data_IF_919904401106
#
_entry.id   IF_919904401106
#
_cell.length_a   1.000
_cell.length_b   1.000
_cell.length_c   1.000
_cell.angle_alpha   90.00
_cell.angle_beta   90.00
_cell.angle_gamma   90.00
#
_symmetry.space_group_name_H-M   'P 1'
#
loop_
_entity.id
_entity.type
_entity.pdbx_description
1 polymer ?
#
# COMPACT_ATOMS: atom_id res chain seq x y z
N UNK A 1 -24.63 22.35 -6.23
CA UNK A 1 -24.39 20.25 -5.69
C UNK A 1 -25.07 19.68 -6.78
N UNK A 2 -24.09 18.44 -6.91
CA UNK A 2 -24.83 17.32 -8.33
C UNK A 2 -26.39 16.99 -7.06
N UNK A 3 -27.78 16.76 -8.19
CA UNK A 3 -28.50 16.36 -8.06
C UNK A 3 -28.41 14.76 -7.87
N UNK A 4 -28.69 14.42 -6.31
CA UNK A 4 -28.41 12.70 -6.41
C UNK A 4 -29.64 12.00 -6.48
N UNK A 5 -29.50 10.93 -7.02
CA UNK A 5 -30.58 9.87 -7.27
C UNK A 5 -31.42 10.02 -5.56
N UNK A 6 -32.75 9.23 -5.78
CA UNK A 6 -33.90 9.60 -4.38
C UNK A 6 -32.77 7.92 -3.56
N UNK A 7 -32.49 8.19 -2.29
CA UNK A 7 -31.33 7.59 -1.74
C UNK A 7 -32.68 5.95 -1.16
N UNK A 8 -33.41 5.97 -0.88
CA UNK A 8 -34.46 4.82 -0.70
C UNK A 8 -34.31 3.77 -1.69
N UNK A 9 -34.62 4.64 -3.09
CA UNK A 9 -34.36 3.49 -4.58
C UNK A 9 -32.94 3.21 -4.65
N UNK A 10 -31.80 3.70 -4.51
CA UNK A 10 -30.26 3.37 -4.21
C UNK A 10 -30.53 2.19 -3.04
N UNK A 11 -30.91 2.31 -1.98
CA UNK A 11 -31.04 1.53 -0.95
C UNK A 11 -31.61 -0.44 -1.65
N UNK A 12 -32.91 -0.26 -2.30
CA UNK A 12 -33.64 -0.76 -2.64
C UNK A 12 -33.16 -1.84 -4.15
N UNK A 13 -32.35 -1.01 -4.83
CA UNK A 13 -31.23 -1.57 -5.95
C UNK A 13 -30.12 -2.23 -5.22
N UNK A 14 -30.09 -1.42 -4.14
CA UNK A 14 -28.33 -2.36 -3.96
C UNK A 14 -28.90 -3.40 -3.30
N UNK A 15 -30.11 -4.14 -2.46
CA UNK A 15 -30.52 -5.08 -1.51
C UNK A 15 -30.89 -5.92 -2.41
N UNK A 16 -31.35 -5.49 -3.40
CA UNK A 16 -32.08 -6.44 -5.08
C UNK A 16 -30.96 -6.93 -5.75
N UNK A 17 -29.88 -6.06 -5.77
CA UNK A 17 -28.97 -6.17 -6.93
C UNK A 17 -28.17 -7.20 -6.14
N UNK A 18 -27.50 -6.99 -4.24
CA UNK A 18 -26.44 -8.45 -4.15
C UNK A 18 -27.10 -9.46 -4.20
N UNK A 19 -28.84 -9.37 -3.82
CA UNK A 19 -29.56 -10.46 -3.55
C UNK A 19 -29.95 -11.24 -4.87
N UNK A 20 -30.03 -10.72 -5.93
CA UNK A 20 -30.80 -10.72 -6.96
C UNK A 20 -32.13 -11.17 -7.38
N UNK A 21 -32.47 -10.83 -5.82
CA UNK A 21 -33.66 -11.40 -5.22
C UNK A 21 -34.46 -10.36 -4.51
N UNK A 22 -35.80 -9.84 -5.15
CA UNK A 22 -36.79 -9.06 -4.91
C UNK A 22 -37.28 -9.17 -3.41
N UNK A 23 -37.88 -10.57 -3.53
CA UNK A 23 -38.42 -10.77 -2.11
C UNK A 23 -37.52 -11.00 -0.66
N UNK A 24 -36.09 -11.30 -1.22
CA UNK A 24 -34.79 -10.90 0.08
C UNK A 24 -34.35 -9.75 0.01
N UNK A 25 -34.45 -8.83 -0.93
CA UNK A 25 -34.41 -7.76 -0.56
C UNK A 25 -35.36 -6.68 0.19
N UNK A 26 -36.82 -7.21 0.29
CA UNK A 26 -37.80 -6.83 0.92
C UNK A 26 -38.33 -6.88 2.27
N UNK A 27 -37.52 -8.36 2.49
CA UNK A 27 -37.19 -8.63 3.96
C UNK A 27 -36.26 -8.55 4.83
N UNK A 28 -35.03 -7.92 4.11
CA UNK A 28 -33.85 -7.60 4.47
C UNK A 28 -34.28 -5.95 5.14
N UNK A 29 -35.09 -5.23 3.85
CA UNK A 29 -35.52 -3.60 3.97
C UNK A 29 -36.63 -3.38 4.82
N UNK A 30 -37.39 -4.62 5.54
CA UNK A 30 -38.30 -4.38 6.36
C UNK A 30 -39.52 -3.91 5.78
N UNK A 31 -39.97 -4.42 4.04
CA UNK A 31 -40.53 -3.78 2.92
C UNK A 31 -41.68 -4.79 2.46
N UNK A 32 -42.47 -4.39 1.70
CA UNK A 32 -42.79 -5.94 0.76
C UNK A 32 -41.99 -5.40 -0.67
N UNK A 33 -42.36 -6.87 -1.07
CA UNK A 33 -41.75 -7.25 -2.58
C UNK A 33 -42.20 -6.09 -3.68
N UNK A 34 -43.23 -5.73 -3.44
CA UNK A 34 -44.08 -4.82 -4.28
C UNK A 34 -43.73 -3.27 -4.13
N UNK A 35 -43.22 -2.89 -2.77
CA UNK A 35 -42.25 -1.75 -2.75
C UNK A 35 -41.47 -1.24 -3.32
N UNK A 36 -40.56 -2.21 -3.20
CA UNK A 36 -39.20 -2.56 -3.61
C UNK A 36 -38.98 -2.79 -5.24
N UNK A 37 -39.96 -3.29 -5.70
CA UNK A 37 -40.47 -3.13 -7.18
C UNK A 37 -40.99 -1.58 -7.69
N UNK A 38 -41.05 -0.97 -6.82
CA UNK A 38 -41.72 0.81 -7.40
C UNK A 38 -40.54 1.34 -7.07
N UNK A 39 -39.45 1.14 -5.95
CA UNK A 39 -38.16 1.93 -6.08
C UNK A 39 -37.16 1.69 -7.12
N UNK A 40 -37.16 0.60 -7.28
CA UNK A 40 -36.40 0.20 -8.60
C UNK A 40 -36.73 1.70 -10.05
N UNK A 41 -38.18 1.01 -10.65
CA UNK A 41 -39.09 1.66 -11.49
C UNK A 41 -38.76 3.10 -11.48
N UNK A 42 -38.74 3.49 -10.30
CA UNK A 42 -38.68 5.32 -9.70
C UNK A 42 -36.70 5.36 -10.29
N UNK A 43 -36.26 4.55 -9.83
CA UNK A 43 -34.73 4.71 -10.38
C UNK A 43 -34.50 4.72 -11.73
N UNK A 44 -35.09 3.47 -12.38
CA UNK A 44 -34.73 3.51 -13.50
C UNK A 44 -35.54 4.98 -14.49
N UNK A 45 -36.50 5.56 -13.88
CA UNK A 45 -37.29 6.15 -14.77
C UNK A 45 -35.64 7.57 -14.33
N UNK A 46 -35.41 7.86 -12.88
CA UNK A 46 -34.66 8.95 -12.61
C UNK A 46 -33.19 8.65 -13.65
N UNK A 47 -32.80 7.70 -14.57
CA UNK A 47 -31.59 7.06 -14.94
C UNK A 47 -31.89 7.02 -16.44
N UNK A 48 -33.02 6.90 -16.69
CA UNK A 48 -33.60 6.84 -17.83
C UNK A 48 -33.12 5.03 -18.84
N UNK A 49 -32.99 4.20 -17.75
CA UNK A 49 -32.15 3.07 -18.10
C UNK A 49 -32.84 1.85 -17.63
N UNK A 50 -33.12 0.39 -17.77
CA UNK A 50 -33.04 -0.25 -17.22
C UNK A 50 -31.76 -0.94 -16.33
N UNK A 51 -32.16 -1.32 -15.07
CA UNK A 51 -31.44 -2.01 -14.21
C UNK A 51 -31.14 -3.64 -13.71
N UNK A 52 -32.12 -4.00 -14.25
CA UNK A 52 -32.24 -5.59 -14.49
C UNK A 52 -32.64 -6.18 -15.82
N UNK A 53 -32.03 -7.02 -16.79
CA UNK A 53 -32.82 -7.92 -16.85
C UNK A 53 -33.61 -8.76 -17.03
N UNK A 54 -35.08 -8.25 -17.86
CA UNK A 54 -36.62 -8.78 -17.58
C UNK A 54 -36.71 -9.65 -18.52
N UNK A 55 -35.68 -9.96 -19.75
CA UNK A 55 -35.87 -11.34 -21.05
C UNK A 55 -35.38 -12.45 -20.41
N UNK A 56 -34.43 -13.24 -18.95
CA UNK A 56 -34.23 -13.77 -18.26
C UNK A 56 -35.31 -14.42 -17.87
N UNK A 57 -35.66 -16.19 -17.20
CA UNK A 57 -36.71 -16.71 -16.57
C UNK A 57 -35.99 -16.03 -14.99
N UNK A 58 -34.76 -15.39 -14.63
CA UNK A 58 -34.07 -15.61 -13.38
C UNK A 58 -33.73 -14.00 -13.36
N UNK A 59 -34.24 -13.21 -12.24
CA UNK A 59 -33.72 -12.03 -12.09
C UNK A 59 -32.42 -11.32 -12.30
N UNK A 60 -31.93 -10.70 -13.12
CA UNK A 60 -30.27 -10.90 -13.63
C UNK A 60 -30.04 -9.20 -13.33
N UNK A 61 -28.70 -8.55 -13.17
CA UNK A 61 -28.65 -7.06 -13.22
C UNK A 61 -27.53 -7.34 -14.91
N UNK A 62 -27.95 -5.89 -15.28
CA UNK A 62 -27.59 -5.17 -16.29
C UNK A 62 -26.16 -4.85 -16.13
N UNK A 63 -25.09 -5.17 -16.76
CA UNK A 63 -23.89 -4.99 -16.54
C UNK A 63 -23.16 -4.26 -16.36
N UNK A 64 -23.62 -2.72 -16.66
CA UNK A 64 -23.82 -1.17 -15.76
C UNK A 64 -24.56 -1.29 -14.36
N UNK A 65 -25.09 -1.86 -14.55
CA UNK A 65 -26.01 -1.76 -12.45
C UNK A 65 -25.08 -3.13 -11.98
N UNK A 66 -24.50 -3.97 -12.33
CA UNK A 66 -23.79 -4.84 -11.61
C UNK A 66 -23.01 -3.59 -10.90
N UNK A 67 -21.69 -2.75 -12.06
CA UNK A 67 -20.56 -1.71 -11.85
C UNK A 67 -21.62 -0.79 -10.48
N UNK A 68 -22.52 -0.67 -10.96
CA UNK A 68 -23.16 0.75 -10.12
C UNK A 68 -23.62 0.26 -8.69
N UNK A 69 -24.34 -1.04 -8.54
CA UNK A 69 -24.27 -1.89 -7.05
C UNK A 69 -23.31 -1.88 -6.78
N UNK A 70 -22.06 -2.22 -7.00
CA UNK A 70 -20.42 -2.58 -6.61
C UNK A 70 -20.12 -0.93 -5.89
N UNK A 71 -20.55 0.00 -6.68
CA UNK A 71 -20.03 1.34 -6.45
C UNK A 71 -21.18 1.85 -4.84
N UNK A 72 -22.63 1.67 -5.02
CA UNK A 72 -23.33 1.38 -4.05
C UNK A 72 -23.05 0.95 -2.64
N UNK A 73 -22.84 -0.40 -2.92
CA UNK A 73 -22.58 -0.97 -1.81
C UNK A 73 -21.22 -0.59 -1.08
N UNK A 74 -20.65 -0.16 -1.15
CA UNK A 74 -18.99 0.67 -0.87
C UNK A 74 -19.42 1.87 0.00
N UNK A 75 -20.59 2.84 -0.61
CA UNK A 75 -20.80 3.94 -0.17
C UNK A 75 -21.97 3.89 0.98
N UNK A 76 -22.73 2.75 0.79
CA UNK A 76 -23.56 2.36 1.83
C UNK A 76 -22.63 1.48 3.45
N UNK A 77 -21.53 0.83 3.00
CA UNK A 77 -20.81 0.42 3.81
C UNK A 77 -20.34 1.62 4.60
N UNK A 78 -19.77 2.71 3.77
CA UNK A 78 -18.62 3.50 4.51
C UNK A 78 -20.11 4.89 5.75
N UNK A 79 -21.24 4.64 5.10
CA UNK A 79 -22.31 4.98 5.58
C UNK A 79 -22.82 4.43 6.87
N UNK A 80 -22.80 3.20 6.96
CA UNK A 80 -23.28 2.34 7.99
C UNK A 80 -21.75 2.38 9.47
N UNK A 81 -20.78 2.57 8.92
CA UNK A 81 -19.60 2.74 9.50
C UNK A 81 -19.58 4.09 10.31
N UNK A 82 -19.94 4.91 9.02
CA UNK A 82 -19.93 6.52 9.70
C UNK A 82 -21.22 6.50 10.86
N UNK A 83 -22.01 5.82 11.07
CA UNK A 83 -23.24 5.21 11.66
C UNK A 83 -22.76 4.89 12.94
N UNK A 84 -22.00 3.77 12.73
CA UNK A 84 -21.33 3.39 13.60
C UNK A 84 -20.48 4.02 14.89
N UNK A 85 -20.30 4.57 14.27
CA UNK A 85 -19.39 5.54 15.16
C UNK A 85 -19.97 6.22 15.51
N UNK A 86 -21.02 7.09 14.87
CA UNK A 86 -21.50 8.58 15.83
C UNK A 86 -22.34 7.65 17.53
N UNK A 87 -22.66 6.57 16.93
CA UNK A 87 -22.85 5.70 18.12
C UNK A 87 -22.25 4.83 19.33
N UNK A 88 -20.90 4.92 19.00
CA UNK A 88 -19.96 4.19 19.61
C UNK A 88 -19.20 5.02 20.54
N UNK A 89 -19.45 5.03 22.35
CA UNK A 89 -18.56 6.17 23.12
C UNK A 89 -17.18 5.35 22.97
N UNK A 90 -16.58 4.68 22.09
CA UNK A 90 -14.96 4.12 21.77
C UNK A 90 -14.27 5.17 21.84
N UNK A 91 -14.90 5.71 20.72
CA UNK A 91 -13.82 7.12 19.99
C UNK A 91 -13.25 8.06 20.95
N UNK A 92 -13.82 8.29 21.73
CA UNK A 92 -12.83 9.28 22.95
C UNK A 92 -11.85 8.64 22.98
N UNK A 93 -11.62 7.30 23.25
CA UNK A 93 -9.87 7.14 23.86
C UNK A 93 -9.50 6.10 22.09
N UNK A 94 -9.77 5.85 21.27
CA UNK A 94 -8.80 5.15 20.30
C UNK A 94 -8.44 6.06 19.21
N UNK A 95 -7.22 5.96 18.83
CA UNK A 95 -6.55 6.78 17.72
C UNK A 95 -6.20 5.56 16.67
N UNK A 96 -6.74 5.64 15.21
CA UNK A 96 -6.83 5.35 14.34
C UNK A 96 -5.30 5.71 13.54
N UNK A 97 -4.45 4.96 13.19
CA UNK A 97 -2.70 5.74 12.48
C UNK A 97 -3.15 4.62 11.45
N UNK A 98 -3.00 5.44 10.17
CA UNK A 98 -2.16 4.21 8.90
C UNK A 98 -0.87 4.77 8.52
N UNK A 99 -0.23 3.81 8.59
CA UNK A 99 0.87 4.09 7.80
C UNK A 99 1.79 3.03 6.96
N UNK A 100 2.94 2.90 6.86
CA UNK A 100 3.27 1.56 5.91
C UNK A 100 3.46 0.55 7.42
N UNK A 101 3.29 -0.64 6.35
CA UNK A 101 4.26 -1.72 7.58
C UNK A 101 5.48 -1.76 7.93
N UNK A 102 6.44 -0.79 7.23
CA UNK A 102 7.78 -1.16 7.66
C UNK A 102 8.31 0.28 8.29
N UNK A 103 7.63 1.23 8.73
CA UNK A 103 7.13 2.41 9.39
C UNK A 103 6.57 1.97 10.69
N UNK A 104 5.50 1.16 10.52
CA UNK A 104 4.83 0.68 11.68
C UNK A 104 6.00 0.11 12.99
N UNK A 105 6.11 -0.69 12.09
CA UNK A 105 7.44 -2.22 12.87
C UNK A 105 8.71 -1.50 13.53
N UNK A 106 9.36 -0.88 12.81
CA UNK A 106 10.95 -0.28 13.03
C UNK A 106 10.59 1.17 13.46
N UNK A 107 9.80 2.08 13.62
CA UNK A 107 10.00 3.73 14.19
C UNK A 107 8.67 3.51 14.90
N UNK A 108 7.67 3.51 14.57
CA UNK A 108 6.51 3.58 15.72
C UNK A 108 6.03 2.78 16.61
N UNK A 109 6.10 1.50 16.62
CA UNK A 109 5.67 0.82 17.28
C UNK A 109 7.16 0.74 18.66
N UNK A 110 8.38 0.94 18.34
CA UNK A 110 9.17 1.05 19.36
C UNK A 110 9.14 2.13 20.41
N UNK A 111 8.29 3.56 19.80
CA UNK A 111 8.40 4.57 20.67
C UNK A 111 6.83 4.41 21.29
N UNK A 112 5.84 3.67 21.02
CA UNK A 112 4.82 3.67 21.82
C UNK A 112 4.25 3.86 23.17
N UNK A 113 5.42 2.76 23.56
CA UNK A 113 6.11 3.15 25.14
C UNK A 113 5.59 4.39 25.53
N UNK A 114 6.33 5.24 25.54
CA UNK A 114 6.62 6.51 25.73
C UNK A 114 5.30 7.19 25.48
N UNK A 115 4.45 7.10 24.53
CA UNK A 115 3.25 7.75 24.55
C UNK A 115 2.18 7.28 25.27
N UNK A 116 1.97 5.84 25.66
CA UNK A 116 0.97 5.37 26.69
C UNK A 116 1.82 5.61 28.35
N UNK A 117 2.66 5.97 28.30
CA UNK A 117 2.77 6.90 29.93
C UNK A 117 2.83 8.03 29.88
N UNK A 118 2.84 9.06 28.77
CA UNK A 118 2.33 10.01 28.97
C UNK A 118 0.95 10.40 28.83
N UNK A 119 0.21 9.28 27.99
CA UNK A 119 -1.44 9.60 27.97
C UNK A 119 -2.03 7.95 28.37
N UNK A 120 -1.98 7.49 29.36
CA UNK A 120 -2.32 6.51 30.10
C UNK A 120 -4.11 6.72 29.95
N UNK A 121 -4.84 6.17 28.69
CA UNK A 121 -5.85 5.86 28.56
C UNK A 121 -6.59 6.09 26.84
N UNK A 122 -5.42 6.79 26.22
CA UNK A 122 -5.48 6.43 24.83
C UNK A 122 -4.83 5.06 24.47
N UNK A 123 -5.91 5.02 23.00
CA UNK A 123 -4.94 3.54 22.61
C UNK A 123 -5.05 3.72 21.29
N UNK A 124 -4.01 3.47 20.69
CA UNK A 124 -3.41 3.15 19.03
C UNK A 124 -3.54 2.48 18.74
N UNK A 125 -4.55 2.07 17.41
CA UNK A 125 -4.68 1.05 16.44
C UNK A 125 -3.96 1.51 15.42
N UNK A 126 -2.80 0.53 14.56
CA UNK A 126 -2.98 0.66 13.88
C UNK A 126 -3.14 0.06 12.47
N UNK A 127 -3.40 0.69 11.58
CA UNK A 127 -3.82 0.66 10.15
C UNK A 127 -3.18 0.46 8.97
N UNK A 128 -2.64 -1.00 8.04
CA UNK A 128 -1.37 -1.14 7.59
C UNK A 128 -1.97 -0.55 5.93
N UNK A 129 -1.34 0.76 5.71
CA UNK A 129 -1.81 0.74 4.41
C UNK A 129 -0.52 0.91 3.34
N UNK A 130 -0.95 0.13 2.25
CA UNK A 130 0.12 -0.59 1.21
C UNK A 130 0.71 0.11 0.53
N UNK A 131 -0.12 1.56 0.29
CA UNK A 131 -0.01 2.62 -0.47
C UNK A 131 -0.05 3.95 -0.01
N UNK A 132 0.33 5.11 -0.28
CA UNK A 132 0.39 6.36 0.36
C UNK A 132 -1.15 6.77 -0.14
N UNK A 133 -1.76 6.05 -1.25
CA UNK A 133 -2.67 6.66 -1.93
C UNK A 133 -3.96 5.93 -1.09
N UNK A 134 -4.30 5.19 -0.30
CA UNK A 134 -4.93 4.15 0.10
C UNK A 134 -5.00 4.85 1.63
N UNK A 135 -4.21 5.63 2.28
CA UNK A 135 -4.27 5.96 3.60
C UNK A 135 -5.31 6.34 4.02
N UNK A 136 -6.43 7.26 3.07
CA UNK A 136 -7.29 7.79 3.48
C UNK A 136 -8.67 7.70 3.03
N UNK A 137 -8.76 6.61 1.77
CA UNK A 137 -9.46 5.49 1.08
C UNK A 137 -9.76 4.68 2.43
N UNK A 138 -9.23 3.89 3.16
CA UNK A 138 -9.00 3.53 4.29
C UNK A 138 -10.35 4.38 5.39
N UNK A 139 -11.04 3.82 5.13
CA UNK A 139 -12.46 4.23 6.65
C UNK A 139 -11.60 4.02 7.96
N UNK A 140 -11.88 5.14 8.70
CA UNK A 140 -11.86 5.23 10.38
C UNK A 140 -10.30 6.02 10.53
N UNK A 141 -9.43 6.41 9.59
CA UNK A 141 -8.02 6.94 9.82
C UNK A 141 -8.34 8.27 9.84
N UNK A 142 -7.71 8.45 11.39
CA UNK A 142 -7.60 9.95 12.40
C UNK A 142 -6.24 10.46 11.91
N UNK A 143 -5.16 9.69 11.51
CA UNK A 143 -4.21 10.15 11.05
C UNK A 143 -3.22 9.62 10.12
N UNK A 144 -2.42 9.09 8.94
CA UNK A 144 -2.13 8.92 8.14
C UNK A 144 -0.15 9.22 8.01
N UNK A 145 0.76 8.54 8.29
CA UNK A 145 2.22 8.67 8.27
C UNK A 145 2.41 8.20 6.53
N UNK A 146 2.84 9.06 6.13
CA UNK A 146 3.28 8.86 4.14
C UNK A 146 4.55 9.40 3.92
N UNK A 147 5.08 8.46 2.75
CA UNK A 147 5.86 9.44 2.65
C UNK A 147 5.85 10.16 1.24
N UNK A 148 5.81 11.57 1.28
CA UNK A 148 5.88 12.42 0.26
C UNK A 148 4.38 13.46 1.40
N UNK A 149 4.43 14.90 0.31
CA UNK A 149 3.25 15.55 0.74
C UNK A 149 2.10 15.14 -0.15
N UNK A 150 1.18 15.50 0.50
CA UNK A 150 0.07 15.43 -0.41
C UNK A 150 -0.85 16.68 -0.65
N UNK A 151 -1.14 17.13 -1.87
CA UNK A 151 -1.98 18.44 -2.06
C UNK A 151 -3.51 17.66 -2.17
N UNK A 152 -3.87 17.71 -1.17
CA UNK A 152 -5.31 17.28 -0.72
C UNK A 152 -6.15 18.81 -0.39
N UNK A 153 -6.96 19.31 -0.66
CA UNK A 153 -7.43 20.64 -0.35
C UNK A 153 -8.09 20.52 1.42
N UNK A 154 -8.57 19.20 1.66
CA UNK A 154 -9.73 18.76 2.71
C UNK A 154 -8.38 18.66 3.86
N UNK A 155 -6.93 18.06 3.52
CA UNK A 155 -6.43 17.44 4.27
C UNK A 155 -4.97 18.32 4.52
N UNK A 156 -4.24 18.60 5.69
CA UNK A 156 -3.33 18.92 6.25
C UNK A 156 -2.23 17.99 5.99
N UNK A 157 -0.92 18.59 5.04
CA UNK A 157 0.58 17.74 5.18
C UNK A 157 1.45 18.26 5.92
N UNK A 158 1.60 17.59 7.02
CA UNK A 158 2.72 18.31 8.06
C UNK A 158 4.19 17.07 7.74
N UNK A 159 5.27 17.88 7.64
CA UNK A 159 6.26 17.66 7.08
C UNK A 159 6.71 16.75 8.95
N UNK A 160 7.41 15.50 8.76
CA UNK A 160 7.60 15.01 10.14
C UNK A 160 9.34 14.14 10.01
N UNK A 161 9.52 13.96 9.08
CA UNK A 161 11.30 14.20 9.31
C UNK A 161 11.80 13.59 7.92
N UNK A 162 12.99 14.40 7.70
CA UNK A 162 13.75 13.63 6.11
C UNK A 162 13.71 12.19 6.28
N UNK A 163 14.20 11.78 4.80
CA UNK A 163 14.10 10.36 4.61
C UNK A 163 15.49 10.03 3.76
N UNK A 164 16.18 9.57 4.17
CA UNK A 164 18.31 9.22 3.70
C UNK A 164 18.07 8.21 3.25
N UNK A 165 18.87 7.93 2.83
CA UNK A 165 19.16 6.42 1.65
C UNK A 165 20.39 6.33 2.50
N UNK A 166 20.96 5.29 2.50
CA UNK A 166 22.08 4.48 3.01
C UNK A 166 22.62 3.50 1.99
N UNK A 167 23.41 2.75 1.99
CA UNK A 167 24.12 1.12 1.90
C UNK A 167 24.20 0.66 2.98
N UNK A 168 23.75 -0.22 3.04
CA UNK A 168 23.90 -1.33 4.57
C UNK A 168 23.99 -2.18 4.25
N UNK A 169 25.27 -3.04 5.09
CA UNK A 169 25.01 -4.38 5.40
C UNK A 169 25.68 -5.13 6.15
N UNK A 170 26.14 -6.50 6.52
CA UNK A 170 26.52 -6.82 7.95
C UNK A 170 28.39 -6.53 7.74
N UNK A 171 28.42 -6.75 8.71
CA UNK A 171 29.77 -6.05 9.23
C UNK A 171 30.94 -7.00 8.47
N UNK A 172 30.49 -8.02 8.27
CA UNK A 172 31.58 -9.54 7.51
C UNK A 172 31.53 -9.09 5.96
N UNK A 173 30.30 -8.96 5.81
CA UNK A 173 29.83 -8.92 4.21
C UNK A 173 30.57 -7.45 3.62
N UNK A 174 30.96 -6.55 4.76
CA UNK A 174 31.92 -4.88 4.53
C UNK A 174 33.03 -5.58 4.07
N UNK A 175 33.37 -6.58 5.50
CA UNK A 175 35.06 -6.47 5.28
C UNK A 175 35.25 -7.59 4.41
N UNK A 176 34.93 -8.46 3.88
CA UNK A 176 35.02 -9.22 2.26
C UNK A 176 35.04 -8.26 1.26
N UNK A 177 34.42 -7.23 1.47
CA UNK A 177 34.59 -6.24 0.26
C UNK A 177 35.79 -5.79 -0.54
N UNK A 178 36.21 -6.15 -1.88
CA UNK A 178 37.79 -5.74 -2.16
C UNK A 178 37.94 -4.10 -1.95
N UNK A 179 39.65 -3.97 -1.67
CA UNK A 179 40.20 -2.64 -1.39
C UNK A 179 40.58 -2.39 -2.70
N UNK A 180 40.45 -1.08 -2.78
CA UNK A 180 39.35 -0.05 -2.69
C UNK A 180 37.99 -0.27 -2.49
N UNK A 181 37.56 0.05 -1.49
CA UNK A 181 36.19 -0.12 -1.89
C UNK A 181 35.20 1.26 -2.46
N UNK A 182 35.29 0.92 -3.92
CA UNK A 182 34.53 1.97 -4.83
C UNK A 182 32.94 2.02 -4.76
N UNK A 183 32.39 2.55 -4.74
CA UNK A 183 31.17 2.39 -4.76
C UNK A 183 30.67 1.86 -5.94
N UNK A 184 31.17 1.80 -6.96
CA UNK A 184 30.51 0.94 -8.21
C UNK A 184 30.65 -0.42 -8.18
N UNK A 185 31.79 -0.75 -7.77
CA UNK A 185 32.16 -2.15 -7.23
C UNK A 185 31.32 -2.81 -6.92
N UNK A 186 30.15 -2.33 -5.79
CA UNK A 186 28.71 -2.89 -5.38
C UNK A 186 28.13 -3.46 -6.15
N UNK A 187 28.17 -3.29 -7.72
CA UNK A 187 27.43 -4.23 -8.77
C UNK A 187 27.76 -5.12 -9.17
N UNK A 188 28.68 -5.67 -8.64
CA UNK A 188 29.15 -7.08 -8.50
C UNK A 188 28.82 -8.30 -7.05
N UNK A 189 28.21 -7.54 -6.25
CA UNK A 189 27.92 -8.05 -5.12
C UNK A 189 26.20 -8.61 -5.05
N UNK A 190 25.66 -9.25 -3.89
CA UNK A 190 24.56 -9.93 -3.93
C UNK A 190 23.84 -8.32 -3.42
N UNK A 191 23.06 -7.42 -4.08
CA UNK A 191 22.29 -6.29 -4.19
C UNK A 191 20.57 -6.62 -3.68
N UNK A 192 20.03 -6.24 -2.65
CA UNK A 192 19.01 -6.62 -2.16
C UNK A 192 18.01 -5.76 -2.34
N UNK A 193 16.57 -5.57 -3.13
CA UNK A 193 15.95 -5.20 -3.64
C UNK A 193 14.76 -5.13 -2.89
N UNK A 194 13.00 -3.96 -2.84
CA UNK A 194 11.96 -3.86 -2.33
C UNK A 194 11.26 -3.78 -3.58
N UNK A 195 10.05 -4.94 -4.17
CA UNK A 195 9.10 -4.78 -5.10
C UNK A 195 8.51 -3.40 -4.75
N UNK A 196 8.37 -2.95 -3.72
CA UNK A 196 7.56 -1.63 -3.27
C UNK A 196 8.67 -0.94 -4.05
N UNK A 197 9.62 -0.57 -4.16
CA UNK A 197 10.78 0.57 -4.39
C UNK A 197 11.99 -0.22 -5.30
N UNK A 198 11.47 -0.30 -6.46
CA UNK A 198 12.54 -1.09 -7.32
C UNK A 198 13.65 -0.20 -8.22
N UNK A 199 13.53 0.79 -8.14
CA UNK A 199 14.45 1.44 -8.71
C UNK A 199 15.36 2.18 -7.92
N UNK A 200 15.52 1.92 -6.50
CA UNK A 200 16.39 2.11 -5.16
C UNK A 200 17.79 2.53 -5.69
N UNK A 201 18.36 0.84 -6.45
CA UNK A 201 20.00 0.92 -6.56
C UNK A 201 20.07 1.59 -7.96
N UNK A 202 18.99 1.67 -9.22
CA UNK A 202 19.39 2.45 -10.04
C UNK A 202 19.78 4.03 -10.03
N UNK A 203 18.65 4.56 -8.85
CA UNK A 203 18.50 6.07 -8.23
C UNK A 203 19.86 6.23 -7.41
N UNK A 204 20.61 5.10 -6.80
CA UNK A 204 21.76 5.46 -5.73
C UNK A 204 22.89 5.16 -6.52
N UNK A 205 23.02 4.13 -7.46
CA UNK A 205 24.11 4.18 -8.94
C UNK A 205 24.50 5.74 -9.52
N UNK A 206 23.52 6.30 -10.57
CA UNK A 206 23.39 7.30 -10.67
C UNK A 206 23.74 8.23 -9.85
N UNK A 207 23.15 8.51 -8.55
CA UNK A 207 23.93 9.56 -7.78
C UNK A 207 25.31 9.52 -7.36
N UNK A 208 25.97 8.40 -7.35
CA UNK A 208 27.73 7.94 -7.04
C UNK A 208 27.83 7.79 -8.79
N UNK A 209 27.72 7.64 -9.54
CA UNK A 209 28.60 7.99 -10.89
C UNK A 209 28.94 9.09 -11.45
N UNK A 210 28.45 10.24 -11.12
CA UNK A 210 28.80 11.61 -11.48
C UNK A 210 29.36 11.86 -13.00
N UNK A 211 27.98 11.27 -13.61
CA UNK A 211 28.54 11.48 -14.97
C UNK A 211 29.22 9.81 -15.80
N UNK A 212 29.65 9.18 -14.78
CA UNK A 212 29.93 7.85 -15.59
C UNK A 212 29.02 6.75 -15.67
N UNK A 213 29.14 5.70 -16.71
CA UNK A 213 28.03 5.13 -17.20
C UNK A 213 28.10 4.37 -15.96
N UNK A 214 26.99 3.78 -15.23
CA UNK A 214 26.67 3.33 -14.59
C UNK A 214 26.69 2.06 -14.72
N UNK A 215 27.25 0.31 -14.23
CA UNK A 215 27.40 -0.96 -14.33
C UNK A 215 26.35 -1.67 -13.93
N UNK A 216 26.16 -2.70 -15.52
CA UNK A 216 24.92 -3.65 -14.87
C UNK A 216 24.95 -4.11 -13.60
N UNK A 217 23.87 -4.56 -12.96
CA UNK A 217 23.85 -4.67 -11.61
C UNK A 217 22.40 -5.94 -11.65
N UNK A 218 22.30 -6.69 -11.05
CA UNK A 218 21.05 -7.54 -10.05
C UNK A 218 21.03 -8.00 -9.17
N UNK A 219 19.37 -7.65 -8.54
CA UNK A 219 18.76 -8.06 -7.62
C UNK A 219 18.40 -9.16 -7.15
N UNK A 220 18.22 -9.38 -5.99
CA UNK A 220 17.37 -10.12 -5.05
C UNK A 220 16.38 -9.46 -4.80
N UNK A 221 14.87 -9.61 -4.89
CA UNK A 221 13.64 -8.64 -4.41
C UNK A 221 13.12 -9.77 -3.56
N UNK A 222 12.37 -8.86 -2.89
CA UNK A 222 11.36 -9.26 -1.77
C UNK A 222 10.38 -8.20 -1.97
N UNK A 223 9.13 -8.61 -1.18
CA UNK A 223 8.19 -8.14 -1.08
C UNK A 223 8.21 -6.97 -0.61
N UNK A 224 8.67 -6.74 0.26
CA UNK A 224 9.05 -5.21 1.05
C UNK A 224 10.51 -4.95 2.04
N UNK A 225 10.73 -3.63 2.05
CA UNK A 225 11.66 -3.30 2.84
C UNK A 225 11.96 -4.17 3.99
N UNK A 226 11.06 -4.10 5.18
CA UNK A 226 11.62 -5.42 6.17
C UNK A 226 12.28 -6.42 5.87
N UNK A 227 11.90 -7.22 5.18
CA UNK A 227 11.98 -8.24 4.33
C UNK A 227 13.91 -8.30 3.47
N UNK A 228 13.92 -6.62 3.26
CA UNK A 228 15.37 -6.85 2.67
C UNK A 228 16.24 -6.47 3.62
N UNK A 229 15.78 -5.83 4.69
CA UNK A 229 16.43 -5.29 5.88
C UNK A 229 16.78 -6.39 6.79
N UNK A 230 16.01 -7.92 6.99
CA UNK A 230 15.80 -8.76 7.33
C UNK A 230 17.16 -9.71 7.13
N UNK A 231 17.06 -9.59 5.65
CA UNK A 231 18.35 -10.72 4.39
C UNK A 231 19.26 -9.70 4.28
N UNK A 232 19.55 -8.34 4.85
CA UNK A 232 20.93 -7.55 5.18
C UNK A 232 21.42 -8.07 6.30
N UNK A 233 21.06 -8.54 7.72
CA UNK A 233 20.98 -8.59 8.44
C UNK A 233 21.43 -9.87 8.98
N UNK A 234 21.15 -10.63 8.40
CA UNK A 234 21.11 -12.71 7.91
C UNK A 234 23.01 -12.48 7.12
N UNK A 235 23.24 -11.41 6.48
CA UNK A 235 24.31 -11.14 5.60
C UNK A 235 24.31 -11.67 4.39
N UNK A 236 22.89 -11.70 3.41
CA UNK A 236 22.57 -12.10 2.31
C UNK A 236 23.54 -11.40 1.48
N UNK A 237 23.50 -10.22 1.10
CA UNK A 237 23.58 -9.10 0.74
C UNK A 237 23.60 -7.96 1.14
N UNK A 238 23.68 -6.94 0.55
CA UNK A 238 24.08 -5.04 0.72
C UNK A 238 22.18 -4.56 0.41
N UNK A 239 21.77 -3.89 0.80
CA UNK A 239 20.14 -2.95 0.47
C UNK A 239 20.53 -1.67 0.94
N UNK A 240 19.92 -0.88 0.15
CA UNK A 240 19.37 0.60 0.17
C UNK A 240 18.60 0.75 1.54
N UNK A 241 18.76 1.38 2.70
CA UNK A 241 18.37 0.94 3.55
C UNK A 241 17.90 3.06 3.50
N UNK A 242 16.32 2.82 4.00
CA UNK A 242 16.24 4.51 4.70
C UNK A 242 16.45 4.65 6.14
N UNK A 243 17.41 5.37 6.74
CA UNK A 243 18.06 5.82 7.47
C UNK A 243 16.90 5.83 8.66
N UNK A 244 15.82 6.42 8.65
CA UNK A 244 15.05 6.33 9.85
C UNK A 244 14.25 4.73 10.42
N UNK A 245 14.52 3.67 9.34
CA UNK A 245 13.72 2.70 9.55
C UNK A 245 15.32 1.37 10.06
N UNK A 246 16.49 1.93 9.62
CA UNK A 246 17.65 0.95 10.46
C UNK A 246 18.52 1.83 11.29
N UNK A 247 18.39 2.68 11.93
CA UNK A 247 18.95 3.53 12.83
C UNK A 247 19.53 2.41 14.04
N UNK A 248 18.09 2.35 14.23
CA UNK A 248 18.14 1.08 16.00
C UNK A 248 19.66 -0.15 15.28
N UNK A 249 19.33 -0.57 14.14
CA UNK A 249 20.06 -1.60 13.39
C UNK A 249 21.84 -1.35 13.26
N UNK A 250 21.50 0.37 13.21
CA UNK A 250 22.96 0.67 13.07
C UNK A 250 23.66 0.83 14.11
N UNK A 251 23.06 1.17 15.36
CA UNK A 251 23.56 1.37 16.26
C UNK A 251 23.63 0.25 17.28
N UNK A 252 22.93 -0.93 17.49
CA UNK A 252 23.05 -2.18 17.60
C UNK A 252 24.25 -2.97 16.87
N UNK A 253 24.79 -2.43 16.17
CA UNK A 253 25.81 -3.41 14.74
C UNK A 253 25.18 -4.23 14.31
N UNK A 254 24.04 -4.27 14.00
CA UNK A 254 23.68 -5.51 13.25
C UNK A 254 23.46 -5.34 12.06
N UNK A 255 23.66 -3.54 11.34
CA UNK A 255 23.63 -3.49 10.09
C UNK A 255 24.95 -2.11 10.09
N UNK A 256 25.75 -2.21 9.23
CA UNK A 256 26.93 -1.08 9.01
C UNK A 256 26.44 -0.04 7.76
N UNK A 257 26.78 0.84 7.55
CA UNK A 257 27.11 1.93 6.53
C UNK A 257 28.29 1.57 5.50
N UNK A 258 27.98 0.95 4.38
CA UNK A 258 29.31 0.38 3.46
C UNK A 258 30.09 1.58 3.08
N UNK A 259 29.27 2.68 2.97
CA UNK A 259 30.25 3.48 2.27
C UNK A 259 29.55 5.66 3.21
N UNK A 260 30.45 6.36 3.31
CA UNK A 260 30.21 7.39 4.48
C UNK A 260 29.60 8.31 3.23
N UNK A 261 28.21 7.70 2.60
CA UNK A 261 27.52 8.37 1.36
C UNK A 261 26.10 8.47 2.05
N UNK A 262 25.12 9.48 2.01
CA UNK A 262 24.23 10.00 2.40
C UNK A 262 23.48 10.39 1.10
N UNK A 263 22.15 9.61 0.42
CA UNK A 263 21.23 10.27 -0.08
C UNK A 263 20.45 10.68 0.38
N UNK A 264 19.97 12.24 -0.48
CA UNK A 264 19.16 12.49 0.34
C UNK A 264 17.91 12.49 -0.59
N UNK A 265 16.55 11.76 0.04
CA UNK A 265 15.40 11.68 -0.63
C UNK A 265 14.37 13.26 -0.67
N UNK A 266 14.17 13.49 -1.58
CA UNK A 266 13.47 14.51 -1.84
C UNK A 266 11.77 14.74 -1.06
N UNK A 267 11.84 13.29 -1.09
CA UNK A 267 10.37 12.88 -0.54
C UNK A 267 10.54 12.49 1.10
N UNK A 268 10.33 13.25 1.84
CA UNK A 268 10.25 13.24 3.35
C UNK A 268 8.76 12.41 4.10
N UNK A 269 9.46 11.97 5.05
CA UNK A 269 8.00 11.02 5.90
C UNK A 269 6.84 12.53 6.42
N UNK A 270 5.62 12.39 5.77
CA UNK A 270 4.30 13.55 6.44
C UNK A 270 3.37 13.01 7.42
N UNK A 271 3.27 13.79 8.06
CA UNK A 271 1.55 13.43 8.48
C UNK A 271 0.66 13.96 8.13
N UNK A 272 -0.20 12.99 8.09
CA UNK A 272 -1.56 13.80 6.95
C UNK A 272 -2.95 13.41 7.99
N UNK A 273 -3.66 14.42 7.98
CA UNK A 273 -4.66 15.00 8.61
C UNK A 273 -5.86 15.72 8.27
N UNK A 274 -7.49 15.40 8.77
CA UNK A 274 -8.28 16.49 8.46
C UNK A 274 -8.16 17.68 9.54
N UNK A 275 -7.62 19.03 9.27
CA UNK A 275 -8.32 19.82 10.46
C UNK A 275 -9.71 20.06 10.29
N UNK A 276 -10.55 19.42 9.85
CA UNK A 276 -11.66 20.02 10.92
C UNK A 276 -12.29 18.95 11.41
N UNK A 277 -11.63 17.79 11.50
CA UNK A 277 -11.77 16.49 12.54
C UNK A 277 -10.51 16.33 13.31
N UNK A 278 -10.15 17.75 13.56
CA UNK A 278 -8.81 17.30 14.58
C UNK A 278 -9.38 17.35 16.20
N UNK A 279 -9.49 16.01 16.28
CA UNK A 279 -9.97 15.70 18.11
C UNK A 279 -9.01 16.37 18.74
N UNK A 280 -8.88 16.49 20.16
CA UNK A 280 -7.93 16.64 20.89
C UNK A 280 -7.25 15.82 21.65
N UNK A 281 -7.64 14.19 21.16
CA UNK A 281 -6.47 13.05 21.23
C UNK A 281 -5.98 13.03 20.12
N UNK A 282 -6.02 13.16 18.81
CA UNK A 282 -5.12 13.90 17.54
C UNK A 282 -4.16 14.61 17.97
N UNK A 283 -4.68 15.67 18.59
CA UNK A 283 -3.34 16.62 19.05
C UNK A 283 -2.31 16.16 19.92
N UNK A 284 -3.00 15.64 20.84
CA UNK A 284 -1.41 15.46 21.76
C UNK A 284 -1.18 13.78 21.06
N UNK A 285 -1.28 13.28 19.86
CA UNK A 285 -0.49 12.30 19.52
C UNK A 285 0.38 12.95 18.41
N UNK A 286 -0.26 13.76 17.40
CA UNK A 286 0.61 14.64 16.80
C UNK A 286 1.57 15.04 17.54
N UNK A 287 1.37 15.90 18.75
CA UNK A 287 2.35 16.67 19.29
C UNK A 287 3.34 15.81 19.68
N UNK A 288 2.85 14.96 20.13
CA UNK A 288 4.35 13.54 20.79
C UNK A 288 4.98 12.85 19.62
N UNK A 289 3.98 13.02 18.47
CA UNK A 289 5.04 11.88 17.20
C UNK A 289 6.19 13.32 17.07
N UNK A 290 5.82 14.37 16.88
CA UNK A 290 7.07 15.59 16.74
C UNK A 290 7.99 15.73 17.89
N UNK A 291 7.92 15.65 19.21
CA UNK A 291 8.76 15.13 19.71
C UNK A 291 9.76 13.91 19.67
N UNK A 292 9.73 12.80 19.09
CA UNK A 292 9.80 12.05 19.03
C UNK A 292 11.02 12.08 17.80
N UNK A 293 10.17 12.53 16.43
CA UNK A 293 10.57 13.36 15.41
C UNK A 293 12.12 13.93 15.79
N UNK A 294 11.87 14.90 16.93
CA UNK A 294 12.66 15.77 16.91
C UNK A 294 14.24 14.75 17.69
N UNK A 295 13.55 14.16 18.56
CA UNK A 295 14.59 13.47 19.68
C UNK A 295 15.46 12.26 18.35
N UNK A 296 14.87 12.01 17.14
CA UNK A 296 15.28 11.19 16.49
C UNK A 296 16.31 11.77 15.11
N UNK A 297 15.96 13.62 14.92
CA UNK A 297 16.53 14.10 14.44
C UNK A 297 18.27 13.97 14.72
N UNK A 298 18.18 14.23 16.10
CA UNK A 298 19.13 14.61 16.85
C UNK A 298 19.91 13.63 17.01
N UNK A 299 20.04 12.32 16.97
CA UNK A 299 20.45 10.92 16.79
C UNK A 299 20.90 10.59 15.34
N UNK A 300 20.31 10.96 14.47
CA UNK A 300 20.60 10.61 13.31
C UNK A 300 21.80 11.80 13.07
N UNK A 301 21.55 12.87 13.01
CA UNK A 301 22.76 14.11 12.80
C UNK A 301 24.02 13.69 13.62
N UNK A 302 24.06 12.39 14.76
CA UNK A 302 25.37 12.12 15.32
C UNK A 302 25.74 10.76 14.39
N UNK A 303 25.24 10.09 13.39
CA UNK A 303 25.93 9.51 12.61
C UNK A 303 26.16 9.66 11.49
N UNK A 304 24.99 10.85 10.48
CA UNK A 304 25.64 10.82 9.35
C UNK A 304 26.31 12.35 9.48
N UNK A 305 26.44 13.04 9.99
CA UNK A 305 26.98 14.60 10.57
C UNK A 305 28.07 14.53 9.48
N UNK A 306 28.72 13.19 9.24
CA UNK A 306 30.26 13.47 8.71
C UNK A 306 30.30 13.13 7.49
N UNK A 307 29.18 12.24 6.80
CA UNK A 307 29.34 11.36 5.94
C UNK A 307 29.01 12.65 4.41
N UNK A 308 29.36 12.18 3.58
CA UNK A 308 29.19 13.26 1.87
C UNK A 308 27.75 12.72 2.12
N UNK A 309 26.94 14.22 1.68
CA UNK A 309 25.37 14.37 1.76
C UNK A 309 25.34 14.52 -0.14
N UNK A 310 25.05 13.77 -0.65
CA UNK A 310 24.33 13.98 -2.40
C UNK A 310 22.92 14.08 -2.11
N UNK A 311 22.40 15.14 -3.06
CA UNK A 311 20.75 15.22 -3.42
C UNK A 311 20.58 14.80 -4.83
N UNK A 312 19.70 14.34 -4.54
CA UNK A 312 19.10 13.89 -5.74
C UNK A 312 18.53 14.47 -6.81
N UNK A 313 18.85 15.21 -8.03
CA UNK A 313 18.69 16.08 -8.84
C UNK A 313 16.87 15.88 -9.45
N UNK A 314 16.59 16.42 -9.07
CA UNK A 314 14.87 17.10 -8.88
C UNK A 314 13.56 15.59 -8.66
N UNK A 315 12.34 15.70 -7.91
CA UNK A 315 11.55 15.21 -7.44
C UNK A 315 10.74 14.71 -8.87
N UNK A 316 11.31 13.62 -9.30
CA UNK A 316 10.63 12.94 -10.16
C UNK A 316 9.50 12.09 -9.57
N UNK A 317 8.43 11.92 -9.41
CA UNK A 317 6.73 11.93 -9.03
C UNK A 317 7.38 9.94 -8.78
N UNK A 318 7.22 9.65 -7.80
CA UNK A 318 6.88 8.19 -7.50
C UNK A 318 6.01 7.66 -9.04
N UNK A 319 6.43 7.13 -10.05
CA UNK A 319 5.87 6.44 -10.93
C UNK A 319 4.78 5.78 -10.26
N UNK A 320 3.26 6.10 -10.00
CA UNK A 320 2.63 5.66 -9.25
C UNK A 320 1.54 4.86 -10.45
N UNK A 321 1.95 5.54 -11.67
CA UNK A 321 1.21 4.93 -12.42
C UNK A 321 1.76 3.64 -13.21
N UNK A 322 1.94 2.84 -12.54
CA UNK A 322 2.33 1.30 -12.96
C UNK A 322 1.04 0.32 -12.66
N UNK A 323 0.14 0.76 -12.40
CA UNK A 323 -1.32 0.13 -12.56
C UNK A 323 -2.85 0.40 -12.66
N UNK A 324 -2.21 0.40 -14.64
CA UNK A 324 -3.44 0.60 -15.34
C UNK A 324 -3.07 0.01 -16.55
N UNK A 325 -2.39 -1.00 -16.88
CA UNK A 325 -2.81 -1.78 -18.14
C UNK A 325 -3.10 -3.30 -17.67
N UNK A 326 -4.08 -3.77 -17.63
CA UNK A 326 -4.52 -4.95 -18.34
C UNK A 326 -3.70 -6.08 -19.06
N UNK A 327 -3.07 -7.32 -18.26
CA UNK A 327 -3.14 -8.26 -18.73
C UNK A 327 -3.76 -9.40 -18.23
N UNK A 328 -5.62 -9.87 -18.56
CA UNK A 328 -5.95 -11.05 -18.86
C UNK A 328 -6.00 -11.50 -20.28
N UNK A 329 -4.93 -12.94 -20.46
CA UNK A 329 -5.44 -13.92 -21.39
C UNK A 329 -4.58 -14.51 -21.13
N UNK A 330 -5.12 -15.68 -20.71
CA UNK A 330 -4.22 -17.46 -20.84
C UNK A 330 -4.77 -17.57 -22.17
N UNK A 331 -3.81 -18.01 -22.83
CA UNK A 331 -4.08 -18.39 -24.02
C UNK A 331 -4.87 -19.75 -24.21
N UNK A 332 -6.09 -19.87 -24.55
CA UNK A 332 -7.03 -20.78 -25.19
C UNK A 332 -6.38 -21.35 -26.45
N UNK A 333 -5.88 -22.73 -26.23
CA UNK A 333 -5.77 -23.90 -27.05
C UNK A 333 -6.83 -24.30 -27.67
N UNK A 334 -7.35 -23.93 -28.95
CA UNK A 334 -8.45 -25.00 -29.18
C UNK A 334 -8.11 -25.91 -30.04
N UNK A 335 -9.01 -27.13 -30.23
CA UNK A 335 -8.72 -28.13 -31.12
C UNK A 335 -7.49 -29.06 -31.81
N UNK A 336 -7.39 -30.32 -30.82
CA UNK A 336 -7.62 -31.37 -31.60
C UNK A 336 -8.47 -32.69 -31.71
N UNK A 337 -9.09 -32.44 -32.48
CA UNK A 337 -10.05 -33.94 -33.00
C UNK A 337 -9.02 -34.87 -33.21
N UNK A 338 -9.76 -35.80 -32.07
CA UNK A 338 -9.33 -37.34 -32.84
C UNK A 338 -10.50 -38.25 -33.35
N UNK A 339 -10.09 -38.81 -33.95
CA UNK A 339 -11.17 -39.42 -34.95
C UNK A 339 -10.64 -41.20 -34.06
N UNK A 340 -11.67 -41.79 -33.88
CA UNK A 340 -12.12 -43.23 -33.53
C UNK A 340 -11.93 -43.96 -34.69
N UNK A 341 -11.63 -45.62 -34.87
CA UNK A 341 -10.46 -46.30 -35.43
C UNK A 341 -11.19 -47.47 -36.33
N UNK A 342 -10.04 -47.94 -36.40
CA UNK A 342 -9.82 -49.20 -37.56
C UNK A 342 -10.31 -49.81 -38.80
N UNK A 343 -9.50 -50.57 -39.05
CA UNK A 343 -8.86 -51.70 -38.69
C UNK A 343 -7.18 -52.33 -39.94
N UNK A 344 -6.19 -52.93 -39.30
CA UNK A 344 -5.56 -53.72 -39.99
C UNK A 344 -5.38 -54.02 -41.27
N UNK A 345 -3.66 -53.88 -41.21
CA UNK A 345 -2.78 -54.62 -41.98
C UNK A 345 -1.58 -55.30 -42.15
N UNK A 346 -1.46 -56.02 -41.42
CA UNK A 346 -0.04 -57.24 -41.89
C UNK A 346 0.75 -56.79 -41.92
N UNK A 347 2.10 -57.66 -40.87
CA UNK A 347 3.65 -58.42 -41.18
C UNK A 347 4.84 -57.47 -40.38
N UNK A 348 5.61 -57.71 -39.73
CA UNK A 348 6.06 -58.87 -39.51
C UNK A 348 7.37 -59.02 -38.48
N UNK A 349 7.74 -59.17 -37.63
CA UNK A 349 9.00 -60.21 -36.87
C UNK A 349 9.89 -59.28 -36.76
N UNK A 350 11.22 -58.72 -35.70
CA UNK A 350 11.68 -60.01 -35.68
C UNK A 350 11.66 -61.10 -33.79
N UNK A 351 11.76 -62.18 -33.30
CA UNK A 351 12.79 -62.67 -33.50
C UNK A 351 14.04 -62.50 -32.38
N UNK A 352 13.52 -63.09 -31.15
CA UNK A 352 15.16 -63.53 -30.40
C UNK A 352 15.39 -62.67 -29.33
N UNK A 353 15.75 -62.70 -27.83
CA UNK A 353 15.35 -64.28 -27.42
C UNK A 353 15.39 -63.42 -25.33
#
# INVERSE_FOLDING_TARGET
MARLPPLTALRALEAAGRYVNFSRAAEELNVTPGAISRQIRLLESYLGMHLFDRSQAKLQLTERSAEYVKALTDAFTRLDLATQRLLNDRRERQLNIACSMTFALRWLVPRLPRFYESHPGLEVKLSLAPHPNDAFDLTDVDMAIVVNERDRIELVSEKLMDNELLVVGRSDRIEALPEPRIPLRLAKETLLSSDLRPRDWEHWFDAVADGEPVPAFTTTNFASSTLVYQAAQTGLGFAIARLPLVLDDIENGSLQPVYPIVLADPNPYCMIYSKVSESPRLRMFRSWLRSEADRFASRTAAHTGHMARITRASPIALDLDAEDEEIDQAPTQRDSAMPDPQPESARMQPAIG
#
